data_IF_032096110457
#
_entry.id   IF_032096110457
#
_cell.length_a   1.000
_cell.length_b   1.000
_cell.length_c   1.000
_cell.angle_alpha   90.00
_cell.angle_beta   90.00
_cell.angle_gamma   90.00
#
_symmetry.space_group_name_H-M   'P 1'
#
loop_
_entity.id
_entity.type
_entity.pdbx_description
1 polymer ?
#
# COMPACT_ATOMS: atom_id res chain seq x y z
N UNK A 1 33.17 -43.84 -11.77
CA UNK A 1 32.01 -43.30 -12.64
C UNK A 1 30.55 -42.85 -11.68
N UNK A 2 30.54 -43.56 -10.63
CA UNK A 2 29.21 -43.50 -10.01
C UNK A 2 29.71 -42.11 -8.86
N UNK A 3 30.71 -41.36 -8.77
CA UNK A 3 30.59 -40.19 -7.70
C UNK A 3 30.73 -38.81 -8.77
N UNK A 4 30.58 -39.38 -10.06
CA UNK A 4 30.59 -38.21 -11.20
C UNK A 4 28.96 -37.90 -11.21
N UNK A 5 28.29 -39.33 -11.77
CA UNK A 5 26.47 -39.21 -11.31
C UNK A 5 26.24 -38.75 -10.10
N UNK A 6 26.62 -38.64 -8.95
CA UNK A 6 26.33 -38.05 -7.29
C UNK A 6 26.18 -36.49 -7.44
N UNK A 7 27.65 -36.08 -8.22
CA UNK A 7 28.16 -34.66 -8.71
C UNK A 7 26.78 -33.62 -9.37
N UNK A 8 26.68 -34.73 -10.49
CA UNK A 8 25.62 -33.97 -11.79
C UNK A 8 24.81 -34.40 -11.08
N UNK A 9 24.13 -35.01 -10.00
CA UNK A 9 22.55 -35.15 -9.81
C UNK A 9 22.10 -33.81 -8.76
N UNK A 10 23.38 -33.35 -7.57
CA UNK A 10 23.68 -32.72 -6.72
C UNK A 10 23.41 -30.89 -7.69
N UNK A 11 24.24 -30.66 -8.79
CA UNK A 11 24.27 -29.68 -9.81
C UNK A 11 23.24 -29.06 -9.97
N UNK A 12 22.38 -30.21 -10.78
CA UNK A 12 20.77 -30.46 -11.34
C UNK A 12 19.82 -29.72 -10.27
N UNK A 13 19.68 -29.68 -9.09
CA UNK A 13 19.24 -29.70 -8.04
C UNK A 13 19.23 -28.16 -7.73
N UNK A 14 20.39 -27.38 -8.03
CA UNK A 14 20.62 -25.98 -7.36
C UNK A 14 20.15 -25.10 -8.80
N UNK A 15 19.64 -25.39 -9.70
CA UNK A 15 19.47 -24.56 -11.23
C UNK A 15 17.81 -24.40 -11.04
N UNK A 16 16.94 -25.16 -10.23
CA UNK A 16 15.61 -24.99 -10.19
C UNK A 16 14.96 -23.93 -8.98
N UNK A 17 15.84 -23.30 -8.39
CA UNK A 17 15.31 -22.27 -7.40
C UNK A 17 14.34 -20.97 -8.20
N UNK A 18 13.64 -21.54 -8.49
CA UNK A 18 12.08 -20.53 -8.78
C UNK A 18 11.71 -19.48 -7.71
N UNK A 19 12.05 -18.04 -8.10
CA UNK A 19 11.79 -17.17 -7.04
C UNK A 19 10.13 -17.22 -6.46
N UNK A 20 10.25 -17.58 -5.27
CA UNK A 20 9.49 -17.60 -4.37
C UNK A 20 8.94 -15.92 -4.38
N UNK A 21 7.93 -16.09 -5.48
CA UNK A 21 7.06 -14.73 -4.94
C UNK A 21 5.92 -15.12 -3.99
N UNK A 22 6.22 -14.50 -2.78
CA UNK A 22 5.07 -14.94 -1.24
C UNK A 22 3.64 -13.52 -1.57
N UNK A 23 4.07 -13.35 -2.61
CA UNK A 23 2.89 -12.30 -2.85
C UNK A 23 1.93 -13.13 -3.83
N UNK A 24 1.09 -14.08 -3.40
CA UNK A 24 0.53 -14.78 -4.74
C UNK A 24 -1.03 -14.04 -4.55
N UNK A 25 -1.59 -12.64 -5.30
CA UNK A 25 -2.69 -11.75 -5.37
C UNK A 25 -3.46 -12.48 -6.15
N UNK A 26 -4.41 -12.53 -5.89
CA UNK A 26 -5.95 -12.95 -7.15
C UNK A 26 -5.93 -11.64 -7.51
N UNK A 27 -6.80 -11.18 -8.60
CA UNK A 27 -6.73 -10.21 -9.64
C UNK A 27 -7.74 -9.02 -8.69
N UNK A 28 -7.12 -8.29 -8.54
CA UNK A 28 -7.91 -7.36 -7.64
C UNK A 28 -9.64 -7.28 -8.21
N UNK A 29 -10.77 -7.31 -6.91
CA UNK A 29 -11.91 -6.67 -8.03
C UNK A 29 -12.22 -5.50 -7.41
N UNK A 30 -12.51 -4.56 -8.05
CA UNK A 30 -12.67 -3.19 -7.59
C UNK A 30 -13.79 -3.05 -6.11
N UNK A 31 -14.59 -3.83 -6.13
CA UNK A 31 -15.74 -4.04 -4.81
C UNK A 31 -15.04 -4.30 -3.72
N UNK A 32 -14.36 -5.79 -3.88
CA UNK A 32 -13.79 -6.09 -2.96
C UNK A 32 -12.51 -5.15 -2.22
N UNK A 33 -11.79 -4.47 -2.73
CA UNK A 33 -11.36 -3.57 -2.61
C UNK A 33 -11.64 -2.43 -2.36
N UNK A 34 -12.68 -1.85 -2.26
CA UNK A 34 -13.06 -0.92 -2.16
C UNK A 34 -13.97 -0.76 0.00
N UNK A 35 -14.71 -2.37 -0.27
CA UNK A 35 -15.24 -2.85 1.03
C UNK A 35 -13.82 -2.85 2.19
N UNK A 36 -12.86 -3.60 1.53
CA UNK A 36 -11.55 -4.05 2.76
C UNK A 36 -10.54 -2.18 2.78
N UNK A 37 -11.27 -1.44 1.58
CA UNK A 37 -10.37 -0.37 2.14
C UNK A 37 -10.68 0.81 3.19
N UNK A 38 -10.10 0.97 4.35
CA UNK A 38 -10.63 2.21 4.89
C UNK A 38 -10.60 3.55 4.03
N UNK A 39 -9.74 3.97 3.37
CA UNK A 39 -9.83 4.72 2.72
C UNK A 39 -9.63 5.06 0.97
N UNK A 40 -10.36 5.59 0.34
CA UNK A 40 -10.22 5.35 -1.44
C UNK A 40 -10.16 6.86 -1.76
N UNK A 41 -9.73 7.00 -2.46
CA UNK A 41 -8.81 8.38 -2.98
C UNK A 41 -8.23 8.18 -4.11
N UNK A 42 -8.17 9.29 -5.01
CA UNK A 42 -6.91 9.58 -6.17
C UNK A 42 -6.36 10.87 -5.64
N UNK A 43 -4.45 10.93 -6.62
CA UNK A 43 -3.96 11.99 -6.21
C UNK A 43 -2.72 11.51 -6.68
N UNK A 44 -1.86 12.58 -6.70
CA UNK A 44 -0.47 12.42 -7.56
C UNK A 44 0.63 12.63 -6.74
N UNK A 45 1.67 11.83 -6.39
CA UNK A 45 2.86 11.40 -5.51
C UNK A 45 3.43 12.73 -5.97
N UNK A 46 3.45 13.15 -4.51
CA UNK A 46 4.18 14.55 -4.38
C UNK A 46 5.99 14.29 -3.65
N UNK A 47 5.90 13.32 -3.06
CA UNK A 47 7.38 12.57 -2.57
C UNK A 47 7.49 11.05 -2.21
N UNK A 48 8.60 10.43 -1.81
CA UNK A 48 8.87 9.24 -1.57
C UNK A 48 10.11 9.30 -0.63
N UNK A 49 9.92 8.10 0.40
CA UNK A 49 10.93 7.96 1.07
C UNK A 49 11.03 6.99 1.96
N UNK A 50 12.08 5.92 1.24
CA UNK A 50 12.48 4.97 1.77
C UNK A 50 13.22 4.95 3.79
N UNK A 51 12.34 4.55 4.38
CA UNK A 51 12.87 4.26 5.84
C UNK A 51 13.28 3.37 6.17
N UNK A 52 13.93 3.06 7.34
CA UNK A 52 13.64 1.85 8.36
C UNK A 52 13.17 1.97 9.32
N UNK A 53 12.26 1.49 9.67
CA UNK A 53 11.44 0.96 11.03
C UNK A 53 11.52 0.32 12.03
N UNK A 54 12.05 0.38 13.31
CA UNK A 54 11.71 -0.65 14.36
C UNK A 54 10.81 -1.07 13.92
N UNK A 55 10.55 -2.90 14.76
CA UNK A 55 9.43 -3.72 14.65
C UNK A 55 9.38 -3.90 16.06
N UNK A 56 8.68 -3.60 16.68
CA UNK A 56 8.75 -4.58 18.47
C UNK A 56 8.16 -5.47 18.70
N UNK A 57 7.30 -6.37 17.52
CA UNK A 57 6.95 -7.70 17.48
C UNK A 57 8.32 -8.84 17.15
N UNK A 58 8.91 -9.02 18.13
CA UNK A 58 9.87 -10.32 18.02
C UNK A 58 10.05 -10.38 19.72
N UNK A 59 9.55 -11.38 20.73
CA UNK A 59 9.93 -11.51 21.87
C UNK A 59 11.08 -12.29 22.07
N UNK A 60 12.05 -12.81 21.61
CA UNK A 60 13.35 -13.71 21.34
C UNK A 60 13.77 -13.53 20.28
N UNK A 61 14.52 -12.03 19.71
CA UNK A 61 15.37 -11.68 18.69
C UNK A 61 16.03 -10.46 19.08
N UNK A 62 17.35 -11.00 19.51
CA UNK A 62 18.67 -9.61 19.94
C UNK A 62 19.16 -8.94 18.64
N UNK A 63 19.22 -9.73 17.95
CA UNK A 63 19.55 -9.58 16.59
C UNK A 63 18.72 -7.54 16.08
N UNK A 64 19.12 -6.82 16.65
CA UNK A 64 18.81 -5.83 16.15
C UNK A 64 18.53 -5.36 14.56
N UNK A 65 19.37 -6.01 14.06
CA UNK A 65 19.34 -5.76 12.28
C UNK A 65 17.99 -6.81 12.22
N UNK A 66 17.64 -7.65 12.62
CA UNK A 66 16.10 -8.33 12.25
C UNK A 66 14.66 -7.85 12.80
N UNK A 67 15.20 -6.63 13.26
CA UNK A 67 14.26 -5.85 14.16
C UNK A 67 13.54 -4.73 12.97
N UNK A 68 14.71 -4.32 11.90
CA UNK A 68 14.44 -3.44 11.19
C UNK A 68 13.49 -3.81 9.85
N UNK A 69 12.30 -2.96 9.97
CA UNK A 69 11.79 -3.53 8.53
C UNK A 69 12.07 -1.98 7.58
N UNK A 70 12.21 -2.19 6.21
CA UNK A 70 12.43 -1.35 5.24
C UNK A 70 10.60 -0.81 4.90
N UNK A 71 10.40 0.38 4.84
CA UNK A 71 9.26 1.37 4.39
C UNK A 71 9.35 2.17 3.66
N UNK A 72 8.37 2.13 2.76
CA UNK A 72 8.32 3.38 1.86
C UNK A 72 7.04 4.08 2.26
N UNK A 73 7.79 5.46 3.06
CA UNK A 73 6.28 6.30 2.95
C UNK A 73 6.02 7.69 2.32
N UNK A 74 4.89 7.65 1.09
CA UNK A 74 4.20 8.20 0.20
C UNK A 74 3.72 9.17 0.53
N UNK A 75 3.97 9.80 -0.55
CA UNK A 75 2.77 11.71 0.25
C UNK A 75 2.26 11.50 -1.61
N UNK A 76 0.85 12.03 -1.34
CA UNK A 76 -0.17 12.21 -2.44
C UNK A 76 -0.37 13.96 -2.20
N UNK A 77 -0.68 14.61 -3.22
CA UNK A 77 -1.33 15.46 -3.23
C UNK A 77 -2.89 14.70 -3.86
N UNK A 78 -3.99 15.17 -2.81
CA UNK A 78 -5.21 14.20 -3.19
C UNK A 78 -6.54 15.21 -3.68
N UNK A 79 -6.26 14.79 -5.03
CA UNK A 79 -7.46 15.20 -5.89
C UNK A 79 -8.94 14.71 -5.99
N UNK A 80 -9.23 13.55 -5.11
CA UNK A 80 -10.58 13.16 -5.08
C UNK A 80 -10.88 12.18 -3.80
N UNK A 81 -11.78 11.43 -3.20
CA UNK A 81 -12.24 10.90 -2.22
C UNK A 81 -13.05 10.20 -2.27
N UNK A 82 -13.25 9.26 -2.14
CA UNK A 82 -14.70 8.36 -2.35
C UNK A 82 -14.78 7.62 -1.05
N UNK A 83 -14.19 7.12 -0.55
CA UNK A 83 -14.19 6.69 1.01
C UNK A 83 -13.02 7.57 1.86
N UNK A 84 -13.41 7.26 3.03
CA UNK A 84 -12.64 7.95 4.62
C UNK A 84 -12.97 9.34 4.20
N UNK A 85 -12.12 9.89 5.77
CA UNK A 85 -11.95 10.78 5.85
C UNK A 85 -10.26 11.32 5.62
N UNK A 86 -9.99 12.34 4.00
CA UNK A 86 -8.44 12.03 3.89
C UNK A 86 -8.43 13.91 3.43
N UNK A 87 -7.34 14.90 3.90
CA UNK A 87 -6.96 15.74 3.68
C UNK A 87 -6.65 15.84 2.36
N UNK A 88 -6.01 17.44 2.31
CA UNK A 88 -5.33 17.73 0.71
C UNK A 88 -4.50 17.33 0.56
N UNK A 89 -3.38 16.75 1.58
CA UNK A 89 -2.18 15.53 1.52
C UNK A 89 -2.60 14.34 2.24
N UNK A 90 -2.46 13.19 1.55
CA UNK A 90 -2.13 12.09 2.59
C UNK A 90 -0.90 10.86 2.25
N UNK A 91 -0.11 10.61 3.39
CA UNK A 91 0.48 9.27 3.09
C UNK A 91 -0.03 8.46 3.24
N UNK A 92 0.93 7.44 2.58
CA UNK A 92 0.37 5.80 2.54
C UNK A 92 1.43 5.31 2.42
N UNK A 93 1.65 4.67 3.57
CA UNK A 93 3.14 3.47 3.53
C UNK A 93 2.93 1.98 2.86
N UNK A 94 4.08 1.63 2.47
CA UNK A 94 4.15 -0.02 2.06
C UNK A 94 5.33 -0.37 1.81
N UNK A 95 5.40 -1.50 1.62
CA UNK A 95 6.82 -2.46 1.46
C UNK A 95 7.50 -2.13 0.45
N UNK A 96 9.04 -2.14 0.76
CA UNK A 96 10.01 -2.09 -0.29
C UNK A 96 9.88 -2.54 -1.75
N UNK A 97 9.62 -3.43 -1.90
CA UNK A 97 9.41 -4.33 -2.78
C UNK A 97 8.25 -4.90 -2.86
N UNK A 98 7.59 -5.60 -4.30
CA UNK A 98 6.68 -6.33 -4.68
C UNK A 98 7.20 -7.82 -3.98
N UNK A 99 8.55 -8.25 -4.22
CA UNK A 99 8.55 -9.62 -3.18
C UNK A 99 7.84 -9.50 -1.42
N UNK A 100 7.94 -8.24 -0.96
CA UNK A 100 7.41 -8.00 -0.02
C UNK A 100 6.21 -7.61 -0.14
N UNK A 101 5.08 -7.64 -1.27
CA UNK A 101 4.10 -7.66 -1.32
C UNK A 101 3.74 -5.67 -1.22
N UNK A 102 4.91 -5.11 -1.47
CA UNK A 102 4.58 -3.55 -1.76
C UNK A 102 4.49 -3.15 -3.05
N UNK A 103 3.79 -1.86 -2.92
CA UNK A 103 3.69 -1.18 -3.91
C UNK A 103 4.09 -0.39 -5.02
N UNK A 104 4.96 -0.32 -6.00
CA UNK A 104 5.98 0.66 -6.42
C UNK A 104 5.28 1.52 -6.75
N UNK A 105 5.03 3.05 -6.21
CA UNK A 105 4.90 4.67 -6.76
C UNK A 105 6.22 5.14 -7.42
N UNK A 106 5.48 5.90 -8.76
CA UNK A 106 6.45 6.53 -9.17
C UNK A 106 5.89 8.03 -8.69
N UNK A 107 6.82 8.84 -8.23
CA UNK A 107 6.92 10.36 -8.36
C UNK A 107 6.26 11.36 -9.84
N UNK A 108 4.98 12.25 -9.39
CA UNK A 108 4.78 12.78 -10.65
C UNK A 108 3.71 12.18 -11.10
N UNK A 109 3.31 10.48 -10.99
CA UNK A 109 2.40 10.24 -10.90
C UNK A 109 1.12 10.09 -10.61
N UNK A 110 0.45 10.04 -11.28
CA UNK A 110 -1.37 9.70 -10.20
C UNK A 110 -1.94 8.33 -10.09
N UNK A 111 -2.33 8.25 -9.07
CA UNK A 111 -2.47 6.59 -8.63
C UNK A 111 -4.25 6.78 -7.77
N UNK A 112 -5.28 5.75 -8.50
CA UNK A 112 -6.06 5.70 -7.30
C UNK A 112 -5.79 4.25 -6.78
N UNK A 113 -6.00 4.94 -5.31
CA UNK A 113 -5.28 4.54 -3.76
C UNK A 113 -6.26 4.22 -3.49
N UNK A 114 -6.58 2.14 -2.56
CA UNK A 114 -7.22 1.62 -1.99
C UNK A 114 -6.26 1.38 -0.70
N UNK A 115 -6.60 2.06 0.25
CA UNK A 115 -5.33 2.06 1.44
C UNK A 115 -6.21 1.48 2.52
N UNK A 116 -5.97 0.67 3.35
CA UNK A 116 -6.24 -0.18 4.76
C UNK A 116 -5.72 0.48 5.95
N UNK A 117 -5.45 0.17 7.17
CA UNK A 117 -4.98 0.73 8.22
C UNK A 117 -4.20 -0.34 9.23
N UNK A 118 -3.31 0.01 9.43
CA UNK A 118 -2.19 -0.90 9.85
C UNK A 118 -2.08 0.28 11.19
N UNK A 119 -1.97 0.38 12.56
CA UNK A 119 -1.57 0.89 13.60
C UNK A 119 -1.73 2.46 13.35
N UNK A 120 -2.86 2.89 13.32
CA UNK A 120 -3.40 3.67 12.91
C UNK A 120 -2.63 4.87 11.47
N UNK A 121 -1.82 4.25 10.38
CA UNK A 121 -1.60 4.62 9.67
C UNK A 121 -2.30 4.28 8.54
N UNK A 122 -1.79 5.02 7.11
CA UNK A 122 -2.65 4.26 5.89
C UNK A 122 -1.74 3.55 5.38
N UNK A 123 -2.00 2.17 5.06
CA UNK A 123 -1.11 0.90 4.08
C UNK A 123 -1.48 0.69 2.69
N UNK A 124 -0.57 0.23 2.19
CA UNK A 124 -1.41 -0.03 0.57
C UNK A 124 -0.03 -1.44 0.50
N UNK A 125 -0.52 -2.46 -0.33
CA UNK A 125 0.24 -2.84 -1.35
C UNK A 125 0.00 -4.02 -2.32
N UNK A 126 0.67 -5.12 -2.49
CA UNK A 126 0.25 -5.14 -4.20
C UNK A 126 -1.02 -5.77 -4.75
N UNK A 127 -1.56 -6.06 -3.64
CA UNK A 127 -3.10 -6.96 -3.88
C UNK A 127 -4.06 -5.68 -3.01
N UNK A 128 -3.41 -4.91 -2.78
CA UNK A 128 -4.93 -3.62 -2.34
C UNK A 128 -5.62 -3.48 -3.62
N UNK A 129 -5.83 -3.54 -4.84
CA UNK A 129 -6.23 -2.81 -6.34
C UNK A 129 -5.60 -1.47 -6.55
N UNK A 130 -4.89 -0.63 -5.70
CA UNK A 130 -4.13 0.35 -6.03
C UNK A 130 -3.57 0.13 -6.99
N UNK A 131 -3.68 1.05 -8.48
CA UNK A 131 -3.27 1.22 -9.63
C UNK A 131 -2.92 2.91 -10.13
N UNK A 132 -2.50 2.88 -11.26
CA UNK A 132 -1.87 3.70 -11.87
C UNK A 132 -3.88 4.55 -12.22
N UNK A 133 -4.00 5.91 -12.40
CA UNK A 133 -5.25 6.53 -12.68
C UNK A 133 -5.82 5.84 -14.20
N UNK A 134 -4.66 5.91 -14.73
CA UNK A 134 -4.26 5.88 -16.01
C UNK A 134 -5.51 4.36 -17.01
N UNK A 135 -4.85 3.69 -15.69
CA UNK A 135 -5.83 2.06 -15.38
C UNK A 135 -6.41 1.43 -14.96
N UNK A 136 -6.98 2.97 -14.91
CA UNK A 136 -8.27 2.52 -13.43
C UNK A 136 -9.74 2.89 -13.54
N UNK A 137 -10.23 2.73 -15.26
CA UNK A 137 -11.20 2.91 -15.72
C UNK A 137 -12.35 2.05 -15.15
N UNK A 138 -12.46 0.78 -14.95
CA UNK A 138 -13.18 -0.05 -14.34
C UNK A 138 -13.47 0.01 -13.25
N UNK A 139 -12.41 0.59 -12.26
CA UNK A 139 -13.03 1.00 -10.73
C UNK A 139 -13.37 1.95 -10.89
N UNK A 140 -13.17 3.39 -11.46
CA UNK A 140 -14.06 4.65 -11.11
C UNK A 140 -15.44 4.27 -11.82
N UNK A 141 -15.54 3.69 -12.86
CA UNK A 141 -17.19 3.39 -12.89
C UNK A 141 -18.05 2.57 -11.99
N UNK A 142 -17.12 1.76 -10.93
CA UNK A 142 -17.64 1.03 -9.84
C UNK A 142 -18.38 2.18 -8.77
N UNK A 143 -16.91 3.26 -8.69
CA UNK A 143 -16.97 4.30 -7.56
C UNK A 143 -17.95 5.31 -7.80
N UNK A 144 -17.71 5.56 -9.16
CA UNK A 144 -19.36 6.69 -9.09
C UNK A 144 -20.18 6.61 -8.88
N UNK A 145 -21.10 5.33 -8.23
CA UNK A 145 -21.95 5.18 -7.37
C UNK A 145 -21.62 5.46 -6.02
N UNK A 146 -20.49 5.12 -5.31
CA UNK A 146 -20.39 5.30 -3.69
C UNK A 146 -20.56 6.71 -3.52
N UNK A 147 -20.75 7.77 -3.96
CA UNK A 147 -20.75 9.40 -3.37
C UNK A 147 -19.04 9.39 -3.51
N UNK A 148 -19.02 10.98 -3.18
CA UNK A 148 -18.02 11.70 -2.59
C UNK A 148 -17.59 12.13 -1.72
N UNK A 149 -16.98 11.73 -0.85
CA UNK A 149 -16.68 12.43 0.58
C UNK A 149 -15.52 13.49 0.33
N UNK A 150 -16.01 14.40 1.04
CA UNK A 150 -15.34 15.77 1.31
C UNK A 150 -13.90 15.90 1.72
N UNK A 151 -12.51 16.45 0.88
CA UNK A 151 -11.19 16.64 1.10
C UNK A 151 -11.40 17.49 2.60
N UNK A 152 -10.62 16.94 3.34
CA UNK A 152 -10.69 18.00 4.92
C UNK A 152 -9.89 19.18 4.61
N UNK A 153 -10.15 20.24 4.23
CA UNK A 153 -9.46 21.14 4.52
C UNK A 153 -9.14 21.33 6.27
N UNK A 154 -7.59 21.49 6.29
CA UNK A 154 -7.15 21.94 7.43
C UNK A 154 -7.28 23.94 7.33
N UNK A 155 -8.53 24.00 8.48
CA UNK A 155 -8.13 25.64 8.44
C UNK A 155 -9.41 25.37 9.93
N UNK A 156 -8.51 25.62 11.10
CA UNK A 156 -9.41 25.52 12.14
C UNK A 156 -10.07 26.54 12.27
N UNK A 157 -11.34 26.60 12.64
CA UNK A 157 -12.66 27.39 12.53
C UNK A 157 -13.56 26.61 13.90
N UNK A 158 -13.24 27.26 14.72
CA UNK A 158 -14.60 26.39 16.00
C UNK A 158 -15.51 27.44 15.99
N UNK A 159 -16.60 27.50 15.33
CA UNK A 159 -17.83 28.32 15.20
C UNK A 159 -18.76 27.27 15.92
N UNK A 160 -19.20 27.39 17.03
CA UNK A 160 -20.55 27.71 17.72
C UNK A 160 -21.62 26.82 17.25
N UNK A 161 -22.12 26.00 18.62
CA UNK A 161 -23.52 25.61 18.40
C UNK A 161 -23.98 26.75 19.37
N UNK A 162 -24.68 27.59 18.79
CA UNK A 162 -26.27 28.11 19.42
C UNK A 162 -26.60 27.10 20.51
N UNK A 163 -26.80 27.53 21.48
CA UNK A 163 -27.90 27.43 22.56
C UNK A 163 -28.97 28.17 22.65
N UNK A 164 -29.80 28.24 21.96
CA UNK A 164 -30.98 29.06 22.22
C UNK A 164 -31.82 28.01 22.33
N UNK A 165 -32.62 26.90 23.55
CA UNK A 165 -33.51 27.55 24.37
C UNK A 165 -33.36 26.45 25.48
#
# INVERSE_FOLDING_TARGET
MKKILLVAASLLMLLNANPADACSCLPANPRRSYQQARAVFAGKVTDIVVRQRAVDRQPNNDNEADRLFTEVKVTFEVSKVWKGRISRQAVVMTSRSSASCGYNFEKGKEYLVYAGNEDAELTTGLCSGTKPLTTAQADLSILRNAGTTRIENQTGERSQEDRGL
#
